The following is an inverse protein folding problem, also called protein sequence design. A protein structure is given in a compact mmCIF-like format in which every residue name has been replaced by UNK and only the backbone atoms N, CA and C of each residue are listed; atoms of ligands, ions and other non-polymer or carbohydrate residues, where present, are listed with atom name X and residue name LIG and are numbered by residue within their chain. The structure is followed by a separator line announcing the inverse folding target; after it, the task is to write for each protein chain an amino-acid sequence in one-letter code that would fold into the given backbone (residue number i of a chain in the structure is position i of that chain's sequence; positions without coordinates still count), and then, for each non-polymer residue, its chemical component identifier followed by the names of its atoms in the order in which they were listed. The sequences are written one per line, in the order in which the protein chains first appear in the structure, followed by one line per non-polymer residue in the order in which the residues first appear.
data_IF_835708814892
#
_entry.id   IF_835708814892
#
_cell.length_a   1.000
_cell.length_b   1.000
_cell.length_c   1.000
_cell.angle_alpha   90.00
_cell.angle_beta   90.00
_cell.angle_gamma   90.00
#
_symmetry.space_group_name_H-M   'P 1'
#
loop_
_entity.id
_entity.type
_entity.pdbx_description
1 polymer ?
#
# COMPACT_ATOMS: atom_id res chain seq x y z
N UNK A 1 -6.97 -3.22 -21.10
CA UNK A 1 -5.94 -3.73 -20.09
C UNK A 1 -6.57 -3.07 -19.04
N UNK A 2 -6.48 -3.42 -17.64
CA UNK A 2 -6.56 -3.73 -16.55
C UNK A 2 -5.55 -1.81 -15.95
N UNK A 3 -5.99 -1.07 -15.28
CA UNK A 3 -5.19 0.06 -15.04
C UNK A 3 -5.25 -0.22 -13.50
N UNK A 4 -3.88 -0.39 -12.34
CA UNK A 4 -3.57 -0.47 -11.51
C UNK A 4 -2.66 0.79 -11.09
N UNK A 5 -3.28 1.52 -9.68
CA UNK A 5 -2.42 2.57 -9.25
C UNK A 5 -2.04 1.80 -7.66
N UNK A 6 -0.81 1.76 -8.02
CA UNK A 6 0.00 1.80 -6.43
C UNK A 6 0.02 3.35 -5.42
N UNK A 7 -0.59 2.89 -4.62
CA UNK A 7 -0.55 4.74 -3.40
C UNK A 7 0.75 4.67 -3.00
N UNK A 8 1.47 5.51 -3.33
CA UNK A 8 2.73 6.04 -2.57
C UNK A 8 2.57 6.98 -2.16
N UNK A 9 1.54 7.85 -1.30
CA UNK A 9 1.78 8.82 -0.41
C UNK A 9 2.71 8.84 0.30
N UNK A 10 3.14 7.71 1.12
CA UNK A 10 4.20 7.60 2.60
C UNK A 10 5.21 7.68 1.92
N UNK A 11 5.91 7.94 0.55
CA UNK A 11 7.28 7.91 -0.22
C UNK A 11 7.46 9.53 0.12
N UNK A 12 6.59 10.05 0.49
CA UNK A 12 7.34 11.86 1.63
C UNK A 12 8.13 11.69 2.49
N UNK A 13 7.89 10.23 3.02
CA UNK A 13 9.55 10.13 3.91
C UNK A 13 10.57 9.22 3.68
N UNK A 14 11.68 9.64 2.79
CA UNK A 14 13.11 8.92 1.86
C UNK A 14 13.20 8.19 2.89
N UNK A 15 13.41 8.39 4.17
CA UNK A 15 14.05 7.13 5.55
C UNK A 15 13.10 6.16 5.86
N UNK A 16 12.03 5.94 5.53
CA UNK A 16 10.80 5.05 5.79
C UNK A 16 11.25 4.10 5.66
N UNK A 17 10.79 2.63 6.14
CA UNK A 17 10.75 1.71 6.06
C UNK A 17 9.52 1.42 4.65
N UNK A 18 8.44 2.10 4.83
CA UNK A 18 7.19 2.30 3.62
C UNK A 18 7.74 3.07 2.62
N UNK A 19 8.90 3.79 2.71
CA UNK A 19 9.47 4.42 1.48
C UNK A 19 9.84 3.46 0.38
N UNK A 20 11.26 2.26 0.80
CA UNK A 20 11.58 0.99 0.52
C UNK A 20 10.37 0.42 0.29
N UNK A 21 9.74 0.06 1.04
CA UNK A 21 8.44 -1.13 0.73
C UNK A 21 7.68 -0.31 -0.83
N UNK A 22 7.30 0.61 -0.66
CA UNK A 22 6.85 0.88 -1.81
C UNK A 22 7.72 0.90 -2.97
N UNK A 23 8.74 1.64 -2.73
CA UNK A 23 9.48 1.71 -4.29
C UNK A 23 10.00 0.11 -4.62
N UNK A 24 10.25 -0.86 -3.88
CA UNK A 24 10.38 -2.31 -4.16
C UNK A 24 8.92 -3.02 -4.88
N UNK A 25 8.35 -3.01 -4.31
CA UNK A 25 6.62 -3.51 -4.84
C UNK A 25 6.47 -2.90 -5.61
N UNK A 26 6.66 -1.84 -6.42
CA UNK A 26 6.26 -0.73 -7.24
C UNK A 26 6.55 -1.05 -8.57
N UNK A 27 8.17 -1.13 -8.27
CA UNK A 27 9.53 -1.94 -9.73
C UNK A 27 8.76 -2.99 -9.39
N UNK A 28 8.82 -3.85 -8.75
CA UNK A 28 8.64 -5.41 -8.88
C UNK A 28 7.77 -6.09 -9.91
N UNK A 29 6.99 -5.16 -9.45
CA UNK A 29 5.51 -5.07 -10.03
C UNK A 29 4.76 -4.47 -11.66
N UNK A 30 5.67 -3.65 -11.45
CA UNK A 30 5.98 -2.46 -12.95
C UNK A 30 6.90 -3.76 -13.86
N UNK A 31 7.67 -4.87 -13.76
CA UNK A 31 8.48 -5.42 -14.18
C UNK A 31 7.38 -6.58 -14.83
N UNK A 32 7.16 -7.31 -13.85
CA UNK A 32 5.92 -8.62 -14.14
C UNK A 32 4.93 -8.06 -15.11
N UNK A 33 4.60 -6.92 -14.57
CA UNK A 33 3.18 -6.51 -15.83
C UNK A 33 3.66 -5.95 -17.27
N UNK A 34 4.94 -5.67 -17.35
CA UNK A 34 5.70 -5.35 -18.59
C UNK A 34 5.76 -6.53 -19.17
N UNK A 35 6.40 -7.98 -18.62
CA UNK A 35 6.22 -8.94 -19.27
C UNK A 35 4.91 -9.71 -19.67
N UNK A 36 4.11 -9.84 -18.72
CA UNK A 36 2.64 -10.27 -18.57
C UNK A 36 1.61 -9.71 -19.83
N UNK A 37 1.96 -8.25 -19.80
CA UNK A 37 0.96 -7.24 -20.56
C UNK A 37 -0.67 -7.30 -20.48
N UNK A 38 -0.89 -8.16 -19.30
CA UNK A 38 -2.14 -7.99 -18.48
C UNK A 38 -2.83 -7.11 -18.41
N UNK A 39 -1.80 -6.31 -17.35
CA UNK A 39 -2.27 -4.65 -16.79
C UNK A 39 -1.16 -3.82 -16.89
N UNK A 40 -1.50 -2.48 -16.84
CA UNK A 40 -0.67 -1.19 -16.85
C UNK A 40 -1.05 -0.72 -15.63
N UNK A 41 0.86 -0.85 -15.13
CA UNK A 41 0.49 0.24 -13.45
C UNK A 41 0.61 1.77 -13.70
N UNK A 42 0.32 2.70 -12.50
CA UNK A 42 1.02 3.98 -12.40
C UNK A 42 1.15 4.13 -11.19
N UNK A 43 2.12 5.05 -10.32
CA UNK A 43 2.29 5.35 -9.14
C UNK A 43 1.16 6.95 -8.76
N UNK A 44 0.37 6.78 -8.09
CA UNK A 44 0.24 7.84 -6.61
C UNK A 44 1.07 8.34 -6.29
N UNK A 45 1.76 9.35 -6.21
CA UNK A 45 3.04 10.14 -5.63
C UNK A 45 3.30 10.87 -4.99
N UNK A 46 4.16 11.56 -3.89
CA UNK A 46 3.96 12.94 -3.30
C UNK A 46 4.93 13.86 -4.58
N UNK A 47 4.87 14.88 -4.43
CA UNK A 47 5.90 15.40 -5.30
C UNK A 47 7.17 15.14 -5.63
N UNK A 48 7.95 14.97 -4.25
CA UNK A 48 9.38 14.62 -3.52
C UNK A 48 9.47 13.16 -4.43
N UNK A 49 8.63 12.52 -4.88
CA UNK A 49 8.57 11.04 -5.13
C UNK A 49 8.69 10.99 -6.56
N UNK A 50 8.79 12.21 -7.60
CA UNK A 50 7.86 12.13 -8.51
C UNK A 50 9.12 11.25 -9.92
N UNK A 51 9.67 11.15 -9.72
CA UNK A 51 10.80 10.46 -10.40
C UNK A 51 11.70 9.27 -9.83
N UNK A 52 11.19 8.62 -8.94
CA UNK A 52 11.35 7.55 -8.02
C UNK A 52 11.62 6.10 -8.59
N UNK A 53 10.50 6.06 -9.82
CA UNK A 53 10.22 4.92 -10.61
C UNK A 53 10.66 5.28 -11.98
N UNK A 54 11.35 5.74 -12.17
CA UNK A 54 12.42 6.29 -13.56
C UNK A 54 11.36 7.26 -14.63
N UNK A 55 11.77 7.71 -15.69
CA UNK A 55 11.03 8.82 -16.33
C UNK A 55 9.74 8.20 -17.30
N UNK A 56 9.90 6.97 -17.69
CA UNK A 56 9.20 5.75 -18.31
C UNK A 56 7.97 5.42 -17.55
N UNK A 57 7.78 5.81 -16.44
CA UNK A 57 6.32 4.86 -15.24
C UNK A 57 5.50 6.63 -15.41
N UNK A 58 4.58 5.32 -15.25
CA UNK A 58 3.12 6.31 -15.27
C UNK A 58 2.94 7.43 -13.68
N UNK A 59 2.87 8.67 -13.32
CA UNK A 59 3.24 9.15 -12.20
C UNK A 59 1.73 10.14 -12.12
N UNK A 60 1.57 9.99 -11.56
CA UNK A 60 0.15 10.69 -10.45
C UNK A 60 0.88 11.67 -9.34
N UNK A 61 1.07 12.92 -9.78
CA UNK A 61 2.05 13.36 -8.84
C UNK A 61 0.45 14.11 -7.67
N UNK A 62 0.46 14.16 -6.48
CA UNK A 62 -0.27 14.60 -5.36
C UNK A 62 -0.30 15.85 -5.63
N UNK A 63 -1.83 16.60 -6.09
CA UNK A 63 -1.85 18.34 -5.81
C UNK A 63 -1.75 18.66 -4.28
N UNK A 64 -0.65 19.29 -3.94
CA UNK A 64 -0.85 20.14 -2.62
C UNK A 64 -2.30 21.41 -2.83
N UNK A 65 -3.60 20.62 -3.40
CA UNK A 65 -4.55 21.71 -3.61
C UNK A 65 -5.31 22.32 -2.19
N UNK A 66 -5.99 23.07 -1.88
CA UNK A 66 -6.87 23.24 -0.91
C UNK A 66 -8.18 22.39 -1.30
N UNK A 67 -8.51 21.89 -2.96
CA UNK A 67 -9.11 21.87 -3.08
C UNK A 67 -9.47 19.74 -3.23
N UNK A 68 -8.16 19.52 -3.08
CA UNK A 68 -7.78 18.14 -2.60
C UNK A 68 -9.00 17.79 -1.09
N UNK A 69 -9.28 18.88 -0.27
CA UNK A 69 -9.48 18.53 0.89
C UNK A 69 -11.18 17.99 0.39
N UNK A 70 -11.44 19.04 -0.55
CA UNK A 70 -13.00 18.70 -0.43
C UNK A 70 -13.64 17.55 -1.77
N UNK A 71 -12.90 17.27 -2.34
CA UNK A 71 -13.27 16.17 -3.49
C UNK A 71 -11.57 15.89 -3.87
N UNK A 72 -10.70 14.55 -3.44
CA UNK A 72 -9.54 13.93 -4.05
C UNK A 72 -10.06 13.50 -5.16
N UNK A 73 -9.91 13.65 -6.42
CA UNK A 73 -9.48 13.02 -7.98
C UNK A 73 -9.08 12.17 -7.94
N UNK A 74 -10.06 10.87 -7.84
CA UNK A 74 -9.51 9.78 -8.34
C UNK A 74 -9.01 9.38 -9.23
N UNK A 75 -8.21 9.23 -10.40
CA UNK A 75 -8.18 8.75 -11.57
C UNK A 75 -8.46 7.20 -12.25
N UNK A 76 -9.14 7.57 -13.17
CA UNK A 76 -10.34 5.91 -14.11
C UNK A 76 -9.14 4.74 -13.38
N UNK A 77 -9.21 4.20 -12.75
CA UNK A 77 -8.35 2.68 -12.85
C UNK A 77 -9.22 1.50 -12.31
N UNK A 78 -9.03 0.39 -12.01
CA UNK A 78 -9.39 -0.83 -11.86
C UNK A 78 -9.45 -1.11 -10.69
N UNK A 79 -8.32 -0.93 -9.94
CA UNK A 79 -7.57 -1.42 -8.75
C UNK A 79 -6.61 -0.46 -8.49
N UNK A 80 -7.00 0.33 -6.89
CA UNK A 80 -6.11 1.11 -5.99
C UNK A 80 -5.76 -0.32 -5.33
N UNK A 81 -4.50 -0.24 -4.56
CA UNK A 81 -3.38 -0.54 -4.40
C UNK A 81 -2.73 0.24 -2.88
N UNK A 82 -3.44 0.67 -1.76
CA UNK A 82 -2.92 0.87 -0.85
C UNK A 82 -2.00 0.38 0.05
N UNK A 83 -0.70 0.26 0.02
CA UNK A 83 0.24 -0.78 0.60
C UNK A 83 0.49 -0.55 2.10
N UNK A 84 -0.29 0.24 2.43
CA UNK A 84 -0.80 0.28 4.38
C UNK A 84 -1.41 1.12 4.50
N UNK A 85 -1.90 0.65 5.91
CA UNK A 85 -3.03 1.22 6.61
C UNK A 85 -3.29 2.53 7.08
N UNK A 86 -2.21 3.69 6.37
CA UNK A 86 -2.71 5.19 6.69
C UNK A 86 -4.19 5.50 6.11
N UNK A 87 -4.96 4.89 5.50
CA UNK A 87 -5.92 5.45 5.10
C UNK A 87 -5.73 6.59 4.47
N UNK A 88 -4.85 7.62 4.11
CA UNK A 88 -5.28 8.49 4.05
C UNK A 88 -5.14 8.89 2.77
N UNK A 89 -5.27 7.68 1.39
CA UNK A 89 -5.75 8.39 -0.19
C UNK A 89 -6.20 6.81 -0.36
N UNK A 90 -7.39 6.74 0.47
CA UNK A 90 -8.30 5.71 -0.70
C UNK A 90 -9.50 5.92 -1.54
N UNK A 91 -9.72 5.67 -2.39
CA UNK A 91 -11.25 5.94 -3.06
C UNK A 91 -12.31 5.51 -2.43
N UNK A 92 -13.13 6.54 -2.65
CA UNK A 92 -14.89 6.18 -1.71
C UNK A 92 -15.66 5.98 -1.87
N UNK A 93 -15.93 4.39 -1.63
CA UNK A 93 -16.86 3.36 -2.58
C UNK A 93 -18.33 3.58 -3.09
N UNK A 94 -18.88 5.02 -2.45
CA UNK A 94 -20.03 5.83 -2.36
C UNK A 94 -19.36 6.15 -4.22
N UNK A 95 -18.70 6.77 -4.40
CA UNK A 95 -18.29 7.62 -5.80
C UNK A 95 -17.42 6.91 -6.64
N UNK A 96 -16.99 5.84 -6.30
CA UNK A 96 -16.11 4.82 -7.17
C UNK A 96 -16.34 3.54 -6.83
N UNK A 97 -17.82 2.77 -6.84
CA UNK A 97 -17.57 1.39 -6.49
C UNK A 97 -16.95 0.34 -7.75
N UNK A 98 -16.58 1.43 -8.85
CA UNK A 98 -16.39 0.13 -9.53
C UNK A 98 -14.48 -0.41 -9.38
N UNK A 99 -13.97 0.51 -8.66
CA UNK A 99 -12.63 0.77 -8.32
C UNK A 99 -12.51 -0.27 -7.20
N UNK A 100 -11.77 -1.22 -7.25
CA UNK A 100 -11.10 -2.61 -6.55
C UNK A 100 -9.84 -2.01 -5.67
N UNK A 101 -10.19 -2.37 -4.10
CA UNK A 101 -9.31 -1.74 -3.44
C UNK A 101 -8.48 -3.11 -2.77
N UNK A 102 -7.07 -2.93 -2.81
CA UNK A 102 -6.62 -3.86 -2.24
C UNK A 102 -5.67 -3.29 -1.22
N UNK A 103 -5.78 -3.90 0.41
CA UNK A 103 -5.26 -3.29 1.48
C UNK A 103 -3.78 -3.98 1.83
N UNK A 104 -2.97 -3.21 2.10
CA UNK A 104 -1.84 -3.96 2.69
C UNK A 104 -1.87 -3.28 4.08
N UNK A 105 -2.08 -4.44 5.39
CA UNK A 105 -1.61 -4.25 6.34
C UNK A 105 -0.31 -5.12 6.73
N UNK A 106 0.57 -4.35 7.53
CA UNK A 106 1.85 -4.52 7.99
C UNK A 106 1.70 -5.20 9.66
N UNK A 107 1.04 -4.57 10.20
CA UNK A 107 1.03 -5.19 11.85
C UNK A 107 0.04 -4.32 12.54
N UNK A 108 -0.88 -5.03 13.86
CA UNK A 108 -1.24 -4.23 14.77
C UNK A 108 -0.62 -4.08 16.11
N UNK A 109 0.50 -3.32 15.79
CA UNK A 109 1.74 -3.33 16.67
C UNK A 109 1.13 -2.51 18.05
N UNK A 110 0.21 -1.17 17.80
CA UNK A 110 -0.24 -0.79 19.09
C UNK A 110 -1.17 -1.81 20.08
N UNK A 111 -1.63 -3.23 19.53
CA UNK A 111 -1.93 -4.07 20.50
C UNK A 111 -0.85 -5.20 21.46
N UNK A 112 0.46 -4.98 20.88
CA UNK A 112 1.71 -5.57 21.34
C UNK A 112 2.65 -4.80 22.09
N UNK A 113 2.71 -3.31 21.79
CA UNK A 113 3.60 -2.81 22.55
C UNK A 113 2.95 -1.85 23.93
N UNK A 114 1.99 -1.93 24.59
CA UNK A 114 1.66 -1.83 25.80
C UNK A 114 1.18 -0.11 25.90
N UNK A 115 0.17 -0.30 24.62
CA UNK A 115 -0.25 0.85 24.34
C UNK A 115 -2.01 0.95 25.37
N UNK A 116 -2.43 2.27 25.95
CA UNK A 116 -3.19 1.77 26.57
C UNK A 116 -4.48 1.07 25.95
N UNK A 117 -5.88 0.55 26.49
CA UNK A 117 -6.53 0.04 26.17
C UNK A 117 -7.44 1.12 25.04
N UNK A 118 -7.59 2.45 25.33
CA UNK A 118 -8.28 3.42 24.72
C UNK A 118 -7.69 3.73 23.12
N UNK A 119 -5.98 3.86 23.09
CA UNK A 119 -5.21 3.57 22.05
C UNK A 119 -5.54 2.65 21.27
N UNK A 120 -5.74 1.24 21.91
CA UNK A 120 -5.86 0.10 21.09
C UNK A 120 -7.34 -0.17 20.07
N UNK A 121 -8.22 0.42 20.77
CA UNK A 121 -9.66 0.46 20.50
C UNK A 121 -9.47 1.36 19.32
N UNK A 122 -8.82 2.80 19.65
CA UNK A 122 -8.88 3.68 18.28
C UNK A 122 -8.22 2.81 16.97
N UNK A 123 -6.87 2.44 17.58
CA UNK A 123 -6.06 1.51 16.11
C UNK A 123 -7.27 0.52 15.62
N UNK A 124 -7.66 -0.08 16.11
CA UNK A 124 -8.21 -1.20 15.56
C UNK A 124 -9.45 -0.50 14.64
N UNK A 125 -10.43 0.22 15.44
CA UNK A 125 -10.84 0.86 14.41
C UNK A 125 -11.14 1.63 13.70
N UNK A 126 -9.76 2.37 13.33
CA UNK A 126 -9.26 2.59 12.39
C UNK A 126 -8.92 1.49 11.15
N UNK A 127 -8.49 0.83 11.41
CA UNK A 127 -7.68 -0.85 10.69
C UNK A 127 -9.01 -1.07 9.94
N UNK A 128 -10.03 -1.38 11.04
CA UNK A 128 -11.58 -2.03 10.69
C UNK A 128 -12.55 -0.80 9.51
N UNK A 129 -12.21 -0.20 9.50
CA UNK A 129 -13.02 1.00 8.75
C UNK A 129 -12.43 1.30 7.36
N UNK A 130 -10.47 0.97 7.08
CA UNK A 130 -9.89 0.48 5.82
C UNK A 130 -10.45 -0.70 5.18
N UNK A 131 -10.53 -1.35 6.43
CA UNK A 131 -10.72 -2.80 6.12
C UNK A 131 -12.35 -2.92 5.42
N UNK A 132 -13.18 -2.53 5.97
CA UNK A 132 -14.63 -2.42 5.38
C UNK A 132 -14.77 -1.50 3.85
N UNK A 133 -13.56 -0.92 3.60
CA UNK A 133 -13.98 -0.46 1.85
C UNK A 133 -13.01 -1.40 1.19
N UNK A 134 -11.94 -1.89 1.57
CA UNK A 134 -11.06 -3.08 0.75
C UNK A 134 -11.78 -4.19 0.23
N UNK A 135 -11.57 -4.72 -0.92
CA UNK A 135 -12.08 -5.73 -1.49
C UNK A 135 -11.17 -7.47 -1.70
N UNK A 136 -10.00 -6.58 -0.95
CA UNK A 136 -8.63 -7.41 -0.77
C UNK A 136 -7.82 -7.04 0.34
N UNK A 137 -7.61 -8.41 1.31
CA UNK A 137 -6.71 -7.40 2.21
C UNK A 137 -5.06 -8.49 1.98
N UNK A 138 -4.13 -8.05 1.84
CA UNK A 138 -2.57 -8.73 2.08
C UNK A 138 -2.11 -8.37 3.82
N UNK A 139 -1.65 -9.35 4.27
CA UNK A 139 -0.92 -9.40 5.31
C UNK A 139 0.61 -9.58 5.22
N UNK A 140 1.69 -8.95 5.74
CA UNK A 140 3.23 -9.09 5.08
C UNK A 140 3.61 -10.27 5.95
N UNK A 141 2.80 -11.32 7.01
CA UNK A 141 3.15 -12.13 7.45
C UNK A 141 1.85 -13.02 8.24
N UNK A 142 2.33 -14.31 8.14
CA UNK A 142 1.07 -15.27 8.85
C UNK A 142 0.73 -14.61 10.53
N UNK A 143 1.88 -13.83 10.92
CA UNK A 143 0.98 -13.54 11.99
C UNK A 143 0.28 -12.35 12.44
N UNK A 144 0.87 -11.40 10.92
CA UNK A 144 -0.68 -10.03 10.87
C UNK A 144 -1.41 -10.45 10.38
N UNK A 145 -1.72 -11.51 9.57
CA UNK A 145 -2.25 -12.15 9.20
C UNK A 145 -3.79 -12.88 10.48
N UNK A 146 -3.17 -13.54 10.80
CA UNK A 146 -3.40 -14.64 12.40
C UNK A 146 -4.23 -13.34 13.11
N UNK A 147 -3.40 -11.78 13.60
CA UNK A 147 -4.19 -10.61 14.31
C UNK A 147 -4.84 -10.43 13.52
N UNK A 148 -5.39 -9.85 12.58
CA UNK A 148 -6.51 -9.53 11.64
C UNK A 148 -7.43 -10.23 11.55
N UNK A 149 -7.53 -11.27 11.82
CA UNK A 149 -8.04 -12.52 11.88
C UNK A 149 -8.92 -12.74 13.23
N UNK A 150 -8.31 -12.34 14.37
CA UNK A 150 -8.99 -12.09 15.53
C UNK A 150 -9.30 -11.53 15.85
N UNK A 151 -8.73 -10.01 15.44
CA UNK A 151 -9.58 -8.42 16.23
C UNK A 151 -9.97 -7.97 15.19
N UNK A 152 -10.20 -8.09 13.63
CA UNK A 152 -11.23 -7.30 13.19
C UNK A 152 -11.90 -8.24 12.28
N UNK A 153 -13.06 -7.18 11.53
CA UNK A 153 -14.23 -8.45 11.00
C UNK A 153 -13.70 -8.48 9.32
N UNK A 154 -13.66 -9.30 9.08
CA UNK A 154 -12.97 -9.43 7.01
C UNK A 154 -14.13 -10.09 6.06
N UNK A 155 -15.26 -10.44 7.02
CA UNK A 155 -16.54 -11.10 6.40
C UNK A 155 -16.06 -11.89 5.02
N UNK A 156 -16.14 -11.87 4.21
CA UNK A 156 -15.53 -13.39 3.16
C UNK A 156 -14.82 -12.45 2.18
N UNK A 157 -14.34 -11.25 2.74
CA UNK A 157 -13.25 -11.13 1.24
C UNK A 157 -12.04 -11.83 1.95
N UNK A 158 -11.28 -12.25 0.51
CA UNK A 158 -9.62 -12.78 0.07
C UNK A 158 -8.53 -12.04 1.48
N UNK A 159 -7.91 -12.69 2.36
CA UNK A 159 -7.10 -12.42 3.02
C UNK A 159 -5.79 -13.23 2.99
N UNK A 160 -4.98 -12.72 2.03
CA UNK A 160 -3.47 -13.48 2.14
C UNK A 160 -2.27 -13.14 2.50
N UNK A 161 -1.39 -13.84 2.62
CA UNK A 161 -0.21 -13.51 2.99
C UNK A 161 1.06 -13.20 1.78
N UNK A 162 1.26 -12.36 1.91
CA UNK A 162 2.51 -11.45 1.28
C UNK A 162 3.89 -11.57 1.80
N UNK A 163 4.46 -11.77 1.72
CA UNK A 163 5.91 -11.63 3.01
C UNK A 163 7.16 -10.62 2.01
N UNK A 164 7.54 -9.75 2.66
CA UNK A 164 8.36 -8.58 2.53
C UNK A 164 9.41 -9.51 1.62
N UNK A 165 10.03 -9.04 0.62
CA UNK A 165 10.89 -9.45 -0.19
C UNK A 165 12.20 -8.91 0.58
N UNK A 166 13.36 -9.36 0.33
CA UNK A 166 15.02 -9.28 0.47
C UNK A 166 15.82 -8.56 -0.30
N UNK A 167 16.35 -7.86 -0.28
CA UNK A 167 17.86 -7.10 -1.25
C UNK A 167 18.73 -8.75 -1.29
N UNK A 168 18.91 -9.48 -2.22
CA UNK A 168 20.15 -10.35 -2.47
C UNK A 168 21.11 -9.27 -1.80
N UNK A 169 21.98 -10.32 -0.93
CA UNK A 169 22.86 -9.39 -0.76
C UNK A 169 23.73 -10.24 -1.00
N UNK A 170 24.92 -9.88 -2.03
CA UNK A 170 25.76 -10.14 -2.41
C UNK A 170 27.09 -10.47 -1.26
N UNK A 171 27.84 -11.50 -1.36
CA UNK A 171 28.24 -11.51 -0.12
C UNK A 171 30.18 -10.66 -0.52
N UNK A 172 30.35 -9.75 0.09
CA UNK A 172 31.56 -9.05 -0.04
C UNK A 172 32.26 -9.86 -0.45
N UNK A 173 33.33 -9.56 -1.90
CA UNK A 173 34.38 -10.38 -2.42
C UNK A 173 35.47 -10.04 -1.24
N UNK A 174 35.68 -10.77 -0.66
CA UNK A 174 36.56 -11.06 0.04
C UNK A 174 38.15 -10.95 -0.80
N UNK A 175 38.91 -10.17 -0.85
CA UNK A 175 40.05 -9.59 -1.07
C UNK A 175 41.11 -10.56 -0.97
N UNK A 176 41.49 -11.74 -1.32
CA UNK A 176 42.52 -12.21 -0.95
C UNK A 176 43.55 -11.40 -0.88
N UNK A 177 44.18 -11.40 0.59
CA UNK A 177 45.30 -10.42 0.68
C UNK A 177 46.41 -11.53 0.55
#
# INVERSE_FOLDING_TARGET
MKKIILDCDLMKHPNSGLYHYCLNLGNYVQELLKEDGSASMAFYVPPSASKSFGSSANHIVEQKSIWNFFHPFFPNCDIWHAPFQSGRVIPDKKKYPQIKIVLTIHDLNPLHEGKSIDEQLKSLAHTQSLIDKADAIVCISDFCKKDVLQHCEVKEKPVLVVHNGTHKVHPPKLNAY
#
